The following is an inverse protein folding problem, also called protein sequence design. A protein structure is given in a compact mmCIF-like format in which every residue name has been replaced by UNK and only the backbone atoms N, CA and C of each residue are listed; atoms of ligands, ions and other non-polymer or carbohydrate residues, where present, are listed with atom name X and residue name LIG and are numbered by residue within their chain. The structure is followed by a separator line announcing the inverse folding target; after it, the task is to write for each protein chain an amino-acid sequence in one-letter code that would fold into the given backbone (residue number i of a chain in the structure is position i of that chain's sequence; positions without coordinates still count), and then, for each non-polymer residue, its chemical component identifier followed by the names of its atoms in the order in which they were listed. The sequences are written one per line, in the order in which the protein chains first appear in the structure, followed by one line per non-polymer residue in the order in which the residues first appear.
data_IF_168402752824
#
_entry.id   IF_168402752824
#
_cell.length_a   1.000
_cell.length_b   1.000
_cell.length_c   1.000
_cell.angle_alpha   90.00
_cell.angle_beta   90.00
_cell.angle_gamma   90.00
#
_symmetry.space_group_name_H-M   'P 1'
#
loop_
_entity.id
_entity.type
_entity.pdbx_description
1 polymer ?
#
# COMPACT_ATOMS: atom_id res chain seq x y z
N UNK A 1 13.28 -19.20 -25.33
CA UNK A 1 12.13 -18.75 -24.19
C UNK A 1 12.53 -16.87 -23.74
N UNK A 2 11.40 -16.52 -23.61
CA UNK A 2 11.39 -14.95 -23.38
C UNK A 2 11.96 -14.39 -22.01
N UNK A 3 13.69 -13.59 -22.11
CA UNK A 3 14.38 -13.31 -21.25
C UNK A 3 13.58 -12.51 -20.45
N UNK A 4 12.64 -11.60 -20.55
CA UNK A 4 11.84 -10.95 -19.49
C UNK A 4 10.65 -11.76 -18.80
N UNK A 5 10.30 -12.92 -18.99
CA UNK A 5 9.54 -14.08 -18.24
C UNK A 5 10.48 -14.72 -17.29
N UNK A 6 11.55 -14.69 -18.11
CA UNK A 6 12.90 -15.46 -17.23
C UNK A 6 13.04 -14.73 -15.77
N UNK A 7 13.52 -13.00 -15.82
CA UNK A 7 14.11 -12.31 -14.90
C UNK A 7 12.88 -11.96 -13.85
N UNK A 8 11.36 -11.53 -14.90
CA UNK A 8 9.80 -11.67 -13.77
C UNK A 8 9.85 -13.24 -12.81
N UNK A 9 9.95 -13.99 -13.50
CA UNK A 9 10.25 -15.30 -12.05
C UNK A 9 10.97 -14.80 -10.99
N UNK A 10 11.98 -14.52 -11.53
CA UNK A 10 13.35 -14.56 -10.46
C UNK A 10 13.39 -13.87 -9.97
N UNK A 11 12.70 -12.47 -10.34
CA UNK A 11 11.84 -11.84 -8.83
C UNK A 11 10.98 -12.42 -8.48
N UNK A 12 9.37 -12.72 -8.86
CA UNK A 12 8.88 -13.41 -7.96
C UNK A 12 9.14 -14.54 -6.68
N UNK A 13 10.07 -15.20 -7.18
CA UNK A 13 10.52 -16.25 -6.42
C UNK A 13 11.55 -15.92 -5.68
N UNK A 14 12.47 -14.89 -5.81
CA UNK A 14 13.06 -14.24 -4.77
C UNK A 14 12.62 -13.12 -3.66
N UNK A 15 11.06 -12.51 -4.19
CA UNK A 15 10.46 -11.35 -3.12
C UNK A 15 9.89 -12.72 -2.20
N UNK A 16 9.21 -14.17 -2.45
CA UNK A 16 8.54 -14.82 -2.13
C UNK A 16 9.58 -15.63 -0.84
N UNK A 17 10.87 -15.78 -1.48
CA UNK A 17 11.35 -16.61 -0.54
C UNK A 17 12.07 -15.72 0.43
N UNK A 18 12.00 -14.32 0.50
CA UNK A 18 12.38 -13.41 1.11
C UNK A 18 10.86 -13.33 2.20
N UNK A 19 9.70 -13.39 1.89
CA UNK A 19 8.73 -12.94 2.54
C UNK A 19 8.53 -14.72 3.29
N UNK A 20 8.80 -15.83 2.84
CA UNK A 20 8.75 -16.63 3.81
C UNK A 20 9.73 -17.01 4.81
N UNK A 21 11.37 -17.12 4.30
CA UNK A 21 12.12 -16.39 5.26
C UNK A 21 11.69 -15.38 6.48
N UNK A 22 11.33 -14.35 5.78
CA UNK A 22 10.84 -13.22 7.00
C UNK A 22 9.60 -13.55 8.20
N UNK A 23 9.10 -14.97 8.32
CA UNK A 23 8.50 -15.40 9.11
C UNK A 23 9.24 -16.01 10.08
N UNK A 24 11.02 -16.15 10.17
CA UNK A 24 11.65 -16.48 10.92
C UNK A 24 11.83 -15.18 11.74
N UNK A 25 12.25 -14.04 11.48
CA UNK A 25 12.49 -13.03 12.02
C UNK A 25 11.17 -12.32 12.83
N UNK A 26 12.07 -11.39 13.81
CA UNK A 26 10.50 -10.69 14.90
C UNK A 26 11.40 -9.35 14.98
N UNK A 27 9.99 -8.64 15.71
CA UNK A 27 10.60 -7.19 16.45
C UNK A 27 10.99 -6.54 15.05
N UNK A 28 11.76 -5.23 15.54
CA UNK A 28 11.93 -3.93 14.81
C UNK A 28 12.88 -4.51 13.39
N UNK A 29 13.25 -5.44 13.29
CA UNK A 29 13.96 -6.30 11.83
C UNK A 29 13.05 -6.37 10.83
N UNK A 30 11.24 -6.31 11.36
CA UNK A 30 10.81 -6.52 9.90
C UNK A 30 10.18 -5.34 9.03
N UNK A 31 10.72 -4.65 10.06
CA UNK A 31 10.20 -2.88 9.37
C UNK A 31 11.42 -2.80 8.03
N UNK A 32 13.03 -3.06 8.59
CA UNK A 32 13.76 -3.48 7.76
C UNK A 32 13.93 -3.79 6.50
N UNK A 33 13.40 -5.53 7.04
CA UNK A 33 12.70 -6.18 5.99
C UNK A 33 11.81 -5.89 4.64
N UNK A 34 10.27 -5.04 5.23
CA UNK A 34 9.30 -4.83 4.65
C UNK A 34 10.35 -3.56 3.41
N UNK A 35 11.15 -2.88 4.07
CA UNK A 35 11.70 -1.33 3.50
C UNK A 35 12.26 -1.80 2.41
N UNK A 36 13.49 -3.25 2.73
CA UNK A 36 14.08 -3.43 1.85
C UNK A 36 13.59 -4.52 0.61
N UNK A 37 12.34 -5.07 0.86
CA UNK A 37 11.29 -6.04 0.16
C UNK A 37 11.07 -4.96 -0.69
N UNK A 38 10.22 -3.94 -0.23
CA UNK A 38 9.39 -2.92 -1.31
C UNK A 38 10.67 -2.13 -2.06
N UNK A 39 11.59 -2.00 -1.59
CA UNK A 39 12.55 -1.21 -2.44
C UNK A 39 13.07 -2.15 -3.70
N UNK A 40 13.56 -3.41 -3.13
CA UNK A 40 14.07 -4.37 -4.11
C UNK A 40 13.24 -4.92 -5.12
N UNK A 41 11.92 -5.06 -5.04
CA UNK A 41 10.79 -4.95 -5.51
C UNK A 41 10.21 -3.98 -6.79
N UNK A 42 10.94 -2.58 -5.95
CA UNK A 42 10.28 -1.58 -6.32
C UNK A 42 11.59 -1.05 -7.76
N UNK A 43 12.62 -1.73 -7.76
CA UNK A 43 13.98 -1.49 -8.34
C UNK A 43 13.79 -2.57 -9.72
N UNK A 44 13.58 -3.98 -8.87
CA UNK A 44 13.39 -5.00 -9.78
C UNK A 44 12.66 -5.07 -10.95
N UNK A 45 11.26 -4.36 -10.47
CA UNK A 45 10.01 -4.40 -11.37
C UNK A 45 10.38 -3.77 -12.66
N UNK A 46 11.11 -2.48 -12.35
CA UNK A 46 11.57 -1.46 -13.09
C UNK A 46 12.72 -2.10 -14.24
N UNK A 47 13.39 -2.99 -13.85
CA UNK A 47 14.36 -3.95 -14.77
C UNK A 47 13.79 -4.64 -15.66
N UNK A 48 13.04 -5.69 -15.26
CA UNK A 48 11.56 -6.34 -15.40
C UNK A 48 10.85 -5.75 -16.45
N UNK A 49 10.19 -4.65 -16.59
CA UNK A 49 9.20 -3.87 -17.23
C UNK A 49 10.22 -3.29 -18.52
N UNK A 50 11.43 -2.79 -18.14
CA UNK A 50 12.35 -2.34 -19.72
C UNK A 50 13.17 -3.59 -20.21
N UNK A 51 13.40 -4.61 -19.74
CA UNK A 51 14.25 -5.51 -20.99
C UNK A 51 12.55 -5.89 -21.96
N UNK A 52 11.65 -5.90 -21.64
CA UNK A 52 10.77 -5.98 -22.56
C UNK A 52 10.30 -4.96 -23.84
N UNK A 53 10.93 -3.72 -23.24
CA UNK A 53 10.68 -2.77 -24.01
C UNK A 53 11.56 -2.97 -25.56
N UNK A 54 10.70 -2.35 -26.61
CA UNK A 54 11.76 -2.27 -27.87
C UNK A 54 12.13 -0.66 -27.93
N UNK A 55 13.17 -0.82 -27.62
CA UNK A 55 14.36 0.44 -27.65
C UNK A 55 14.41 1.34 -26.34
N UNK A 56 15.60 2.43 -26.28
CA UNK A 56 16.02 2.99 -24.92
C UNK A 56 14.56 3.87 -24.58
N UNK A 57 13.72 3.09 -23.95
CA UNK A 57 12.37 3.51 -23.21
C UNK A 57 12.60 4.03 -21.69
N UNK A 58 12.80 4.76 -21.23
CA UNK A 58 13.47 5.59 -20.17
C UNK A 58 11.56 4.36 -19.31
N UNK A 59 11.87 3.49 -18.37
CA UNK A 59 10.42 2.99 -17.38
C UNK A 59 10.12 4.04 -15.93
N UNK A 60 8.52 4.49 -16.13
CA UNK A 60 8.59 5.06 -15.24
C UNK A 60 8.68 4.80 -13.85
N UNK A 61 8.46 5.95 -13.10
CA UNK A 61 9.14 4.99 -11.58
C UNK A 61 7.60 4.90 -10.86
N UNK A 62 6.58 5.35 -11.46
CA UNK A 62 5.33 4.85 -10.47
C UNK A 62 5.01 3.02 -10.90
N UNK A 63 5.31 2.38 -12.39
CA UNK A 63 4.86 1.62 -12.72
C UNK A 63 5.55 0.10 -11.79
N UNK A 64 6.43 0.77 -11.01
CA UNK A 64 6.93 -0.28 -10.15
C UNK A 64 6.23 -0.54 -8.99
N UNK A 65 5.58 0.68 -8.72
CA UNK A 65 4.92 1.05 -7.09
C UNK A 65 3.70 -0.24 -6.64
N UNK A 66 3.05 -0.38 -7.68
CA UNK A 66 1.43 -1.59 -7.26
C UNK A 66 2.46 -2.53 -6.97
N UNK A 67 3.29 -3.52 -7.50
CA UNK A 67 4.15 -4.62 -7.50
C UNK A 67 4.83 -4.67 -6.24
N UNK A 68 5.54 -3.16 -5.83
CA UNK A 68 6.44 -2.89 -4.53
C UNK A 68 5.14 -2.92 -3.25
N UNK A 69 4.55 -2.28 -3.25
CA UNK A 69 3.46 -2.10 -2.49
C UNK A 69 2.67 -3.51 -1.73
N UNK A 70 2.34 -4.15 -2.93
CA UNK A 70 2.22 -5.45 -2.54
C UNK A 70 2.64 -6.64 -2.16
N UNK A 71 3.94 -6.63 -2.56
CA UNK A 71 4.90 -8.01 -1.60
C UNK A 71 5.25 -7.05 -0.22
N UNK A 72 5.65 -5.89 -0.31
CA UNK A 72 5.70 -5.30 1.25
C UNK A 72 4.57 -5.57 1.85
N UNK A 73 3.72 -5.17 1.29
CA UNK A 73 2.18 -5.51 2.45
C UNK A 73 1.80 -6.80 2.76
N UNK A 74 2.06 -7.75 1.65
CA UNK A 74 2.21 -9.44 1.96
C UNK A 74 2.56 -9.99 2.87
N UNK A 75 3.90 -9.56 3.57
CA UNK A 75 4.81 -9.46 4.11
C UNK A 75 4.39 -9.63 5.61
N UNK A 76 3.27 -8.18 6.05
CA UNK A 76 2.81 -8.17 7.36
C UNK A 76 1.43 -9.16 7.08
N UNK A 77 0.80 -9.23 6.13
CA UNK A 77 -0.62 -10.08 5.90
C UNK A 77 0.14 -11.72 6.13
N UNK A 78 1.51 -11.84 6.00
CA UNK A 78 1.16 -13.47 5.62
C UNK A 78 1.59 -13.98 7.53
N UNK A 79 1.73 -13.17 8.28
CA UNK A 79 1.79 -12.99 9.49
C UNK A 79 0.31 -13.48 10.76
N UNK A 80 -0.67 -13.36 9.42
CA UNK A 80 -2.35 -13.49 10.36
C UNK A 80 -2.30 -15.22 9.82
N UNK A 81 -1.31 -15.99 8.96
CA UNK A 81 -1.45 -17.83 8.73
C UNK A 81 -0.58 -17.92 10.02
N UNK A 82 -1.09 -18.96 10.38
CA UNK A 82 -0.21 -19.75 11.55
C UNK A 82 0.88 -20.59 10.42
N UNK A 83 1.58 -20.69 11.35
CA UNK A 83 3.06 -21.48 11.10
C UNK A 83 2.75 -23.11 10.46
N UNK A 84 2.53 -23.29 9.42
CA UNK A 84 2.16 -24.64 9.07
C UNK A 84 2.06 -25.02 7.87
N UNK A 85 1.44 -25.74 7.06
CA UNK A 85 0.70 -26.59 5.84
C UNK A 85 0.06 -25.35 5.06
N UNK A 86 -0.43 -24.25 5.69
CA UNK A 86 -1.15 -23.26 5.17
C UNK A 86 -0.50 -22.30 4.45
N UNK A 87 1.01 -22.15 4.89
CA UNK A 87 1.77 -20.60 4.32
C UNK A 87 1.99 -21.02 3.22
N UNK A 88 2.54 -22.48 2.68
CA UNK A 88 2.84 -22.94 1.16
C UNK A 88 1.76 -22.28 0.07
N UNK A 89 0.31 -22.46 0.11
CA UNK A 89 -0.51 -22.16 -0.76
C UNK A 89 -0.82 -20.39 -0.60
N UNK A 90 -0.24 -19.57 0.19
CA UNK A 90 -0.27 -18.08 0.51
C UNK A 90 0.46 -17.40 0.27
N UNK A 91 1.59 -18.40 0.49
CA UNK A 91 2.70 -17.60 -0.43
C UNK A 91 3.00 -17.97 -2.02
N UNK A 92 2.41 -19.00 -2.33
CA UNK A 92 2.11 -19.44 -3.40
C UNK A 92 0.76 -18.24 -4.02
N UNK A 93 0.20 -17.49 -3.50
CA UNK A 93 -1.07 -16.71 -4.07
C UNK A 93 -0.70 -15.26 -3.49
N UNK A 94 0.50 -14.81 -2.91
CA UNK A 94 0.90 -13.69 -2.97
C UNK A 94 2.50 -13.84 -4.18
N UNK A 95 2.63 -14.77 -4.25
CA UNK A 95 3.47 -14.40 -5.64
C UNK A 95 2.93 -14.71 -7.26
N UNK A 96 1.43 -15.52 -6.82
CA UNK A 96 0.81 -14.81 -8.43
C UNK A 96 0.28 -13.55 -8.11
N UNK A 97 0.05 -13.09 -6.90
CA UNK A 97 -0.42 -11.56 -7.12
C UNK A 97 0.69 -10.27 -7.58
N UNK A 98 1.79 -11.00 -7.29
CA UNK A 98 3.14 -10.10 -7.55
C UNK A 98 3.24 -10.20 -8.81
N UNK A 99 2.94 -11.61 -9.44
CA UNK A 99 3.85 -12.24 -10.92
C UNK A 99 2.30 -11.04 -11.86
N UNK A 100 0.63 -11.48 -11.50
CA UNK A 100 0.02 -10.74 -11.83
C UNK A 100 0.02 -9.15 -12.01
N UNK A 101 0.32 -8.43 -11.11
CA UNK A 101 0.84 -7.26 -11.24
C UNK A 101 1.65 -6.55 -12.55
N UNK A 102 2.83 -7.38 -12.52
CA UNK A 102 3.98 -7.41 -12.86
C UNK A 102 3.47 -7.07 -14.51
N UNK A 103 2.70 -8.83 -14.84
CA UNK A 103 2.14 -8.94 -16.00
C UNK A 103 1.02 -7.51 -16.59
N UNK A 104 0.64 -7.21 -15.45
CA UNK A 104 -0.67 -5.76 -16.16
C UNK A 104 0.32 -4.23 -16.16
N UNK A 105 1.00 -4.17 -15.54
CA UNK A 105 1.99 -3.05 -16.20
C UNK A 105 2.97 -3.05 -17.15
N UNK A 106 3.51 -4.11 -17.13
CA UNK A 106 3.87 -5.05 -18.52
C UNK A 106 3.53 -4.60 -19.92
N UNK A 107 2.17 -5.18 -19.34
CA UNK A 107 1.07 -4.96 -21.01
C UNK A 107 0.69 -3.63 -20.65
N UNK A 108 0.46 -2.93 -19.89
CA UNK A 108 -0.04 -1.48 -19.82
C UNK A 108 1.20 -0.34 -20.98
N UNK A 109 2.43 -0.51 -20.00
CA UNK A 109 3.30 -0.38 -20.60
C UNK A 109 4.12 -0.47 -22.07
N UNK A 110 4.24 -1.18 -22.85
CA UNK A 110 4.30 -1.70 -23.78
C UNK A 110 3.53 -1.80 -24.87
N UNK A 111 1.77 -1.19 -24.61
CA UNK A 111 0.79 -0.61 -25.93
C UNK A 111 1.20 0.53 -26.36
N UNK A 112 1.33 0.84 -27.78
CA UNK A 112 1.38 2.04 -28.02
C UNK A 112 0.39 2.93 -28.31
N UNK A 113 -0.94 2.46 -28.02
CA UNK A 113 -1.88 3.17 -28.24
C UNK A 113 -2.49 3.73 -26.54
N UNK A 114 -1.65 3.51 -25.81
CA UNK A 114 -1.99 3.73 -24.27
C UNK A 114 -3.09 2.80 -23.55
N UNK A 115 -2.54 3.18 -22.12
CA UNK A 115 -3.76 2.14 -21.15
C UNK A 115 -5.08 2.21 -21.66
N UNK A 116 -5.38 0.87 -21.76
CA UNK A 116 -6.90 0.62 -22.27
C UNK A 116 -7.76 0.70 -20.78
N UNK A 117 -9.05 1.26 -20.62
CA UNK A 117 -9.84 0.89 -19.67
C UNK A 117 -9.76 -0.28 -19.52
N UNK A 118 -9.96 -1.52 -19.52
CA UNK A 118 -9.84 -3.09 -19.18
C UNK A 118 -8.64 -2.99 -18.21
N UNK A 119 -6.99 -2.36 -18.79
CA UNK A 119 -5.94 -2.52 -18.10
C UNK A 119 -6.15 -1.89 -16.70
N UNK A 120 -6.94 -0.42 -16.91
CA UNK A 120 -6.94 0.48 -15.89
C UNK A 120 -7.55 -0.25 -14.74
N UNK A 121 -9.08 -0.47 -15.31
CA UNK A 121 -9.91 -1.24 -14.18
C UNK A 121 -9.00 -2.64 -13.54
N UNK A 122 -8.63 -3.34 -14.20
CA UNK A 122 -7.29 -4.23 -13.76
C UNK A 122 -6.32 -3.58 -12.66
N UNK A 123 -5.88 -2.62 -12.77
CA UNK A 123 -4.04 -2.05 -12.30
C UNK A 123 -5.17 -1.48 -10.46
N UNK A 124 -6.06 -0.55 -10.88
CA UNK A 124 -7.17 -0.29 -10.23
C UNK A 124 -7.61 -1.21 -8.96
N UNK A 125 -7.89 -2.22 -9.33
CA UNK A 125 -8.11 -3.91 -8.65
C UNK A 125 -7.28 -3.77 -7.87
N UNK A 126 -6.06 -4.53 -8.48
CA UNK A 126 -4.86 -4.88 -7.80
C UNK A 126 -4.44 -4.32 -6.68
N UNK A 127 -4.73 -2.60 -7.12
CA UNK A 127 -3.89 -1.44 -6.23
C UNK A 127 -4.29 -1.41 -4.61
N UNK A 128 -6.15 -1.59 -4.97
CA UNK A 128 -7.02 -1.88 -4.13
C UNK A 128 -6.20 -3.07 -2.87
N UNK A 129 -6.41 -4.30 -3.80
CA UNK A 129 -5.67 -5.23 -2.80
C UNK A 129 -4.34 -5.17 -2.87
N UNK A 130 -3.38 -4.20 -3.45
CA UNK A 130 -2.05 -4.39 -2.24
C UNK A 130 -2.42 -3.10 -1.73
N UNK A 131 -3.41 -2.05 -1.28
CA UNK A 131 -3.63 -1.30 -0.10
C UNK A 131 -4.07 -2.18 1.00
N UNK A 132 -5.41 -3.02 0.44
CA UNK A 132 -5.58 -3.39 1.77
C UNK A 132 -4.63 -4.69 1.98
N UNK A 133 -3.48 -5.60 1.60
CA UNK A 133 -2.89 -5.94 2.23
C UNK A 133 -1.94 -5.38 2.96
N UNK A 134 -1.78 -3.80 2.43
CA UNK A 134 -0.39 -2.89 3.26
C UNK A 134 -0.85 -3.16 4.51
N UNK A 135 -2.18 -1.86 4.30
CA UNK A 135 -2.73 -1.99 5.91
C UNK A 135 -2.45 -2.80 6.88
N UNK A 136 -3.63 -3.98 6.40
CA UNK A 136 -3.23 -5.19 7.29
C UNK A 136 -1.93 -5.53 7.56
N UNK A 137 -0.53 -5.36 6.61
CA UNK A 137 0.52 -5.78 6.84
C UNK A 137 0.97 -4.72 7.90
N UNK A 138 0.53 -3.44 8.10
CA UNK A 138 1.12 -2.22 8.53
C UNK A 138 0.46 -2.78 10.21
N UNK A 139 -0.61 -3.03 10.43
CA UNK A 139 -1.52 -3.25 11.57
C UNK A 139 -0.79 -4.41 12.17
N UNK A 140 -0.53 -5.42 11.05
CA UNK A 140 -0.11 -6.79 11.99
C UNK A 140 1.45 -6.55 12.45
N UNK A 141 2.25 -5.93 11.70
CA UNK A 141 3.55 -5.09 12.38
C UNK A 141 3.39 -4.84 13.68
N UNK A 142 2.50 -3.81 14.18
CA UNK A 142 2.51 -3.45 15.07
C UNK A 142 2.04 -3.74 16.38
N UNK A 143 2.70 -3.87 17.40
CA UNK A 143 2.13 -4.50 18.77
C UNK A 143 0.26 -3.52 18.85
N UNK A 144 -0.92 -4.75 19.58
CA UNK A 144 -2.22 -3.94 19.46
C UNK A 144 -2.78 -3.46 17.97
N UNK A 145 -2.12 -3.22 17.05
CA UNK A 145 -2.28 -2.69 15.76
C UNK A 145 -3.81 -3.60 15.52
N UNK A 146 -4.02 -4.51 15.75
CA UNK A 146 -5.43 -5.39 15.17
C UNK A 146 -5.71 -5.91 16.31
N UNK A 147 -6.53 -4.50 16.96
CA UNK A 147 -7.15 -4.64 18.09
C UNK A 147 -8.51 -6.00 17.98
N UNK A 148 -8.36 -6.33 19.03
CA UNK A 148 -9.75 -7.34 19.69
C UNK A 148 -10.83 -6.97 19.77
N UNK A 149 -12.03 -7.21 19.67
CA UNK A 149 -13.31 -6.74 20.29
C UNK A 149 -13.09 -7.29 21.84
N UNK A 150 -13.03 -7.29 22.81
CA UNK A 150 -13.48 -8.29 23.73
C UNK A 150 -14.86 -8.78 23.96
N UNK A 151 -14.86 -10.07 23.68
CA UNK A 151 -16.03 -11.41 23.76
C UNK A 151 -15.26 -12.33 24.09
N UNK A 152 -15.34 -12.10 25.99
CA UNK A 152 -15.31 -13.80 26.37
C UNK A 152 -14.45 -14.59 26.80
N UNK A 153 -13.35 -13.80 26.30
CA UNK A 153 -11.73 -14.53 26.69
C UNK A 153 -10.58 -14.06 27.31
N UNK A 154 -9.86 -14.05 28.42
CA UNK A 154 -9.55 -13.24 29.30
C UNK A 154 -7.70 -12.91 28.40
N UNK A 155 -8.14 -12.63 26.94
CA UNK A 155 -6.44 -12.62 26.59
C UNK A 155 -6.98 -10.88 25.76
N UNK A 156 -6.71 -9.50 26.92
CA UNK A 156 -6.73 -8.24 26.05
C UNK A 156 -4.95 -8.32 25.55
N UNK A 157 -4.53 -8.60 24.86
CA UNK A 157 -3.08 -8.47 23.90
C UNK A 157 -3.23 -6.50 23.94
N UNK A 158 -1.99 -6.73 24.00
CA UNK A 158 -1.13 -5.50 24.60
C UNK A 158 -1.53 -4.39 23.83
N UNK A 159 -2.28 -3.31 25.00
CA UNK A 159 -2.52 -1.93 24.59
C UNK A 159 -1.35 -1.45 23.19
N UNK A 160 -1.89 -0.90 22.46
CA UNK A 160 -1.28 -0.08 21.54
C UNK A 160 -0.25 0.99 22.00
N UNK A 161 0.91 1.22 22.07
CA UNK A 161 2.11 2.48 22.93
C UNK A 161 1.54 3.25 21.67
N UNK A 162 1.69 4.59 22.02
CA UNK A 162 2.02 5.60 21.52
C UNK A 162 2.86 5.69 20.24
N UNK A 163 4.10 5.38 20.56
CA UNK A 163 4.75 5.27 19.05
C UNK A 163 4.64 4.47 18.20
N UNK A 164 3.35 3.18 18.54
CA UNK A 164 2.66 2.51 17.55
C UNK A 164 1.78 3.40 17.07
N UNK A 165 1.15 3.86 17.40
CA UNK A 165 -0.01 5.00 16.95
C UNK A 165 0.33 5.86 16.00
N UNK A 166 1.68 6.18 16.04
CA UNK A 166 2.69 6.73 14.68
C UNK A 166 2.49 6.47 14.01
N UNK A 167 3.74 5.12 14.60
CA UNK A 167 4.39 4.02 12.87
C UNK A 167 3.03 3.43 12.48
N UNK A 168 1.97 3.67 12.88
CA UNK A 168 0.73 3.06 11.91
C UNK A 168 0.71 4.10 11.29
N UNK A 169 0.42 5.22 11.64
CA UNK A 169 -0.40 6.50 10.96
C UNK A 169 0.54 6.66 9.41
N UNK A 170 1.78 6.72 9.98
CA UNK A 170 2.62 7.31 8.93
C UNK A 170 2.73 6.17 8.03
N UNK A 171 2.59 4.53 8.47
CA UNK A 171 3.61 3.23 7.27
C UNK A 171 1.37 3.59 6.50
N UNK A 172 0.98 3.83 7.14
CA UNK A 172 -0.27 4.10 6.16
C UNK A 172 -0.39 5.21 5.26
N UNK A 173 0.05 6.28 5.91
CA UNK A 173 -0.29 7.23 4.85
C UNK A 173 1.15 7.13 3.81
N UNK A 174 1.88 6.42 4.44
CA UNK A 174 3.11 6.39 3.28
C UNK A 174 2.21 5.13 2.19
N UNK A 175 1.79 4.27 2.61
CA UNK A 175 1.07 3.59 1.31
C UNK A 175 -0.07 3.76 1.05
N UNK A 176 -0.39 4.71 1.11
CA UNK A 176 -1.84 5.46 0.65
C UNK A 176 -0.84 6.82 -0.04
N UNK A 177 0.04 7.63 -0.09
CA UNK A 177 0.85 8.37 -0.53
C UNK A 177 1.21 7.76 -2.12
N UNK A 178 1.98 6.31 -1.76
CA UNK A 178 2.65 5.61 -2.41
C UNK A 178 1.61 5.21 -3.82
N UNK A 179 0.68 4.57 -3.39
CA UNK A 179 -0.59 4.28 -4.39
C UNK A 179 -1.52 5.81 -5.08
N UNK A 180 -1.57 6.75 -4.66
CA UNK A 180 -2.07 7.50 -5.23
C UNK A 180 -1.45 8.13 -6.22
N UNK A 181 0.11 8.51 -5.95
CA UNK A 181 1.21 9.00 -6.65
C UNK A 181 0.84 7.93 -7.88
N UNK A 182 0.80 6.73 -7.84
CA UNK A 182 0.20 6.00 -8.84
C UNK A 182 -0.83 6.78 -9.98
N UNK A 183 -1.76 6.33 -8.81
CA UNK A 183 -3.04 6.66 -9.87
C UNK A 183 -3.23 7.93 -10.35
N UNK A 184 -2.16 8.96 -9.80
CA UNK A 184 -2.38 10.77 -10.36
C UNK A 184 -1.44 10.59 -11.11
N UNK A 185 -0.17 10.03 -11.44
CA UNK A 185 0.13 9.53 -12.42
C UNK A 185 -0.36 8.90 -13.57
N UNK A 186 -1.02 8.08 -13.36
CA UNK A 186 -1.91 7.36 -14.72
C UNK A 186 -3.22 8.42 -15.37
N UNK A 187 -3.52 9.61 -14.50
CA UNK A 187 -4.25 10.30 -15.04
C UNK A 187 -3.91 11.76 -15.68
N UNK A 188 -2.56 12.09 -14.89
CA UNK A 188 -1.74 13.57 -14.72
C UNK A 188 -0.42 13.50 -15.43
N UNK A 189 -0.43 14.63 -16.70
CA UNK A 189 0.81 14.65 -17.59
C UNK A 189 2.21 15.16 -16.40
N UNK A 190 1.74 15.93 -15.77
CA UNK A 190 2.81 16.37 -14.64
C UNK A 190 3.32 15.83 -13.23
N UNK A 191 4.34 15.44 -12.81
CA UNK A 191 4.93 14.93 -11.69
C UNK A 191 4.81 16.26 -10.66
N UNK A 192 4.35 16.89 -10.41
CA UNK A 192 4.48 17.75 -9.18
C UNK A 192 2.99 17.85 -9.01
N UNK A 193 2.05 17.22 -9.63
CA UNK A 193 0.48 16.92 -9.44
C UNK A 193 0.13 15.81 -9.13
N UNK A 194 0.93 15.09 -9.62
CA UNK A 194 0.89 13.56 -8.87
C UNK A 194 1.21 13.79 -7.48
N UNK A 195 2.64 14.57 -7.37
CA UNK A 195 2.89 14.27 -6.30
C UNK A 195 2.41 15.29 -4.91
N UNK A 196 1.27 16.25 -5.26
CA UNK A 196 0.44 17.09 -4.16
C UNK A 196 -0.57 15.80 -4.87
N UNK A 197 -0.60 14.95 -5.14
CA UNK A 197 -1.98 14.18 -5.31
C UNK A 197 -1.46 13.11 -4.47
N UNK A 198 -0.38 12.31 -3.94
CA UNK A 198 0.04 11.76 -3.37
C UNK A 198 -0.26 12.39 -1.53
N UNK A 199 0.40 13.49 -1.68
CA UNK A 199 0.10 13.96 -0.10
C UNK A 199 -1.24 14.02 0.75
N UNK A 200 -2.17 14.34 -0.56
CA UNK A 200 -3.76 14.40 -0.19
C UNK A 200 -4.01 13.54 0.14
N UNK A 201 -3.66 11.84 -0.70
CA UNK A 201 -4.02 11.07 -0.11
C UNK A 201 -3.45 10.43 1.14
N UNK A 202 -2.20 10.68 1.26
CA UNK A 202 -1.87 10.46 2.36
C UNK A 202 -2.24 10.96 3.88
N UNK A 203 -2.60 12.30 3.27
CA UNK A 203 -3.50 13.56 4.50
C UNK A 203 -5.13 12.28 5.09
N UNK A 204 -5.47 11.99 4.06
CA UNK A 204 -7.08 11.44 4.15
C UNK A 204 -6.99 10.36 5.07
N UNK A 205 -5.74 9.11 4.66
CA UNK A 205 -5.90 8.15 5.02
C UNK A 205 -5.57 8.30 6.95
N UNK A 206 -4.30 9.14 6.87
CA UNK A 206 -4.01 9.55 8.04
C UNK A 206 -5.32 9.81 9.09
N UNK A 207 -6.15 11.08 8.40
CA UNK A 207 -7.19 10.91 9.14
C UNK A 207 -8.06 10.35 9.52
N UNK A 208 -7.80 9.29 8.46
CA UNK A 208 -9.34 8.04 8.82
C UNK A 208 -8.74 7.19 9.78
N UNK A 209 -7.31 6.69 9.48
CA UNK A 209 -6.63 5.81 10.07
C UNK A 209 -7.07 6.28 11.99
N UNK A 210 -6.47 7.90 12.09
CA UNK A 210 -7.06 8.03 13.77
C UNK A 210 -8.38 8.39 14.36
N UNK A 211 -9.26 8.62 13.15
CA UNK A 211 -10.75 8.59 13.45
C UNK A 211 -11.13 7.06 14.28
N UNK A 212 -11.09 5.98 13.04
CA UNK A 212 -11.20 4.73 13.20
C UNK A 212 -10.87 4.25 14.29
N UNK A 213 -9.43 4.50 14.96
CA UNK A 213 -8.93 4.36 16.32
C UNK A 213 -9.82 4.38 17.54
N UNK A 214 -10.45 5.55 16.94
CA UNK A 214 -11.26 5.52 18.18
C UNK A 214 -12.69 4.50 18.58
N UNK A 215 -12.88 4.28 17.45
CA UNK A 215 -13.72 3.36 17.37
C UNK A 215 -13.53 2.19 17.29
N UNK A 216 -13.93 1.12 18.43
CA UNK A 216 -13.37 -0.07 19.10
C UNK A 216 -13.92 -0.94 17.50
N UNK A 217 -13.11 -1.06 16.45
CA UNK A 217 -13.43 -1.36 15.32
C UNK A 217 -13.07 -3.07 15.01
N UNK A 218 -13.74 -4.54 14.85
CA UNK A 218 -13.23 -5.63 14.69
C UNK A 218 -11.45 -5.45 13.72
N UNK A 219 -10.91 -6.63 13.92
CA UNK A 219 -10.04 -6.86 13.47
C UNK A 219 -9.40 -6.56 12.40
N UNK A 220 -9.84 -7.28 11.60
CA UNK A 220 -10.04 -6.70 9.56
C UNK A 220 -11.18 -5.75 9.42
N UNK A 221 -12.24 -5.29 9.95
CA UNK A 221 -12.61 -4.15 9.72
C UNK A 221 -12.10 -2.87 9.40
N UNK A 222 -10.57 -2.82 10.23
CA UNK A 222 -10.28 -1.38 10.07
C UNK A 222 -9.26 -1.34 8.97
N UNK A 223 -9.12 -2.20 7.96
CA UNK A 223 -7.92 -1.84 7.03
C UNK A 223 -9.03 -2.21 5.44
N UNK A 224 -9.88 -2.94 6.05
CA UNK A 224 -11.13 -2.93 4.79
C UNK A 224 -11.71 -1.38 4.78
N UNK A 225 -11.91 -1.15 6.13
CA UNK A 225 -12.47 0.16 5.93
C UNK A 225 -11.17 1.40 5.52
N UNK A 226 -10.20 1.31 5.96
CA UNK A 226 -8.99 2.26 4.99
C UNK A 226 -8.99 1.58 3.96
N UNK A 227 -9.46 0.76 3.60
CA UNK A 227 -9.68 0.64 1.68
C UNK A 227 -10.84 0.87 1.00
N UNK A 228 -11.24 0.83 1.76
CA UNK A 228 -13.23 1.57 1.16
C UNK A 228 -12.41 3.48 1.13
N UNK A 229 -12.30 3.87 2.59
CA UNK A 229 -12.00 5.20 2.40
C UNK A 229 -10.74 6.08 1.25
N UNK A 230 -9.85 4.55 1.20
CA UNK A 230 -9.03 5.28 -0.23
C UNK A 230 -9.73 5.55 -1.70
N UNK A 231 -10.59 4.09 -1.30
CA UNK A 231 -11.24 3.95 -2.72
C UNK A 231 -12.18 5.34 -3.06
N UNK A 232 -12.85 5.29 -1.95
CA UNK A 232 -14.00 6.61 -2.14
C UNK A 232 -13.40 8.15 -2.18
N UNK A 233 -11.90 8.05 -1.93
CA UNK A 233 -11.28 9.38 -2.23
C UNK A 233 -10.35 9.47 -3.44
N UNK A 234 -10.29 8.30 -4.15
CA UNK A 234 -9.94 7.71 -5.20
C UNK A 234 -11.35 8.32 -6.41
N UNK A 235 -12.33 8.34 -5.83
CA UNK A 235 -13.21 8.48 -6.85
C UNK A 235 -13.89 9.87 -6.79
N UNK A 236 -13.93 10.90 -5.82
CA UNK A 236 -14.23 11.90 -5.82
C UNK A 236 -12.59 12.63 -6.43
N UNK A 237 -11.87 12.62 -6.17
CA UNK A 237 -10.59 13.20 -7.15
C UNK A 237 -10.31 12.98 -8.49
N UNK A 238 -10.91 11.96 -8.48
CA UNK A 238 -11.15 11.04 -10.61
C UNK A 238 -11.89 12.29 -11.05
N UNK A 239 -13.16 12.29 -10.25
CA UNK A 239 -14.41 12.78 -11.09
C UNK A 239 -14.07 14.29 -11.08
N UNK A 240 -13.18 14.79 -10.57
CA UNK A 240 -13.10 16.84 -10.40
C UNK A 240 -11.99 17.42 -11.59
N UNK A 241 -12.55 17.08 -13.10
CA UNK A 241 -10.88 17.92 -13.32
C UNK A 241 -11.23 19.52 -13.33
N UNK A 242 -12.38 19.96 -13.46
CA UNK A 242 -12.38 21.39 -13.43
C UNK A 242 -12.08 22.14 -12.10
N UNK A 243 -11.84 21.31 -10.85
CA UNK A 243 -12.00 22.58 -10.20
C UNK A 243 -9.98 22.49 -9.21
N UNK A 244 -8.89 22.02 -10.33
CA UNK A 244 -7.88 22.11 -10.30
C UNK A 244 -7.33 22.87 -10.02
N UNK A 245 -7.02 24.11 -10.40
CA UNK A 245 -7.04 25.58 -10.22
C UNK A 245 -7.82 26.67 -9.57
N UNK A 246 -8.49 26.42 -8.93
CA UNK A 246 -8.79 27.17 -7.96
C UNK A 246 -8.44 26.97 -6.53
N UNK A 247 -7.83 28.38 -5.88
CA UNK A 247 -7.09 28.39 -4.66
C UNK A 247 -7.60 27.64 -3.27
N UNK A 248 -9.14 27.30 -3.89
CA UNK A 248 -9.56 26.83 -2.48
C UNK A 248 -9.86 24.98 -2.30
N UNK A 249 -8.74 24.54 -3.64
CA UNK A 249 -8.06 23.53 -3.74
C UNK A 249 -7.32 23.19 -3.06
N UNK A 250 -6.15 23.97 -2.87
CA UNK A 250 -5.05 24.05 -2.27
C UNK A 250 -5.10 24.43 -0.65
N UNK A 251 -6.09 25.27 -0.44
CA UNK A 251 -6.68 25.78 1.18
C UNK A 251 -7.12 24.18 1.61
N UNK A 252 -7.99 23.70 1.07
CA UNK A 252 -8.55 22.48 1.42
C UNK A 252 -7.40 21.52 1.98
N UNK A 253 -6.84 21.08 0.66
CA UNK A 253 -5.66 20.17 1.39
C UNK A 253 -4.25 20.72 2.20
N UNK A 254 -4.41 21.88 2.63
CA UNK A 254 -3.90 22.47 3.58
C UNK A 254 -4.64 21.78 5.30
N UNK A 255 -5.75 22.31 4.97
CA UNK A 255 -7.05 22.19 5.92
C UNK A 255 -6.54 20.41 6.15
N UNK A 256 -6.23 19.34 5.46
CA UNK A 256 -6.58 18.40 5.44
C UNK A 256 -5.61 17.61 6.20
N UNK A 257 -4.21 17.99 5.96
CA UNK A 257 -2.57 18.26 6.62
C UNK A 257 -3.03 18.57 8.06
N UNK A 258 -3.57 19.70 8.21
CA UNK A 258 -3.69 19.91 9.79
C UNK A 258 -4.66 18.98 10.21
N UNK A 259 -5.96 18.80 10.08
CA UNK A 259 -6.71 17.91 10.66
C UNK A 259 -6.11 16.41 10.52
N UNK A 260 -5.19 15.88 9.61
CA UNK A 260 -4.70 14.60 9.97
C UNK A 260 -3.54 14.63 11.17
N UNK A 261 -2.91 15.97 11.71
CA UNK A 261 -2.05 16.23 12.55
C UNK A 261 -2.55 16.23 13.87
N UNK A 262 -3.85 17.19 14.03
CA UNK A 262 -5.02 17.35 14.89
C UNK A 262 -5.54 15.91 15.52
N UNK A 263 -5.90 15.47 14.62
CA UNK A 263 -5.83 13.78 14.96
C UNK A 263 -5.49 13.10 15.08
N UNK A 264 -4.33 12.96 14.86
CA UNK A 264 -3.40 12.10 15.47
C UNK A 264 -3.01 12.99 16.74
N UNK A 265 -2.94 13.96 17.03
CA UNK A 265 -2.60 14.25 18.47
C UNK A 265 -3.51 14.87 19.47
N UNK A 266 -4.71 14.23 19.29
CA UNK A 266 -5.89 13.97 20.15
C UNK A 266 -5.75 12.59 20.43
N UNK A 267 -5.63 11.77 19.51
CA UNK A 267 -5.38 10.40 19.13
C UNK A 267 -4.10 10.20 20.66
N UNK A 268 -3.26 10.73 20.70
CA UNK A 268 -1.57 10.40 21.83
C UNK A 268 -2.46 11.19 23.21
N UNK A 269 -2.99 12.50 23.01
CA UNK A 269 -3.59 12.66 24.53
C UNK A 269 -4.64 11.84 24.91
N UNK A 270 -5.77 11.33 24.16
CA UNK A 270 -6.73 10.29 24.89
C UNK A 270 -6.17 9.54 25.71
N UNK A 271 -4.56 8.98 25.40
CA UNK A 271 -4.17 7.84 26.45
C UNK A 271 -2.83 8.44 27.34
N UNK A 272 -3.17 9.56 27.09
CA UNK A 272 -1.71 10.19 27.96
C UNK A 272 -2.43 10.61 29.39
N UNK A 273 -3.60 10.31 29.16
CA UNK A 273 -4.68 10.96 30.63
C UNK A 273 -5.38 9.75 31.78
#
# INVERSE_FOLDING_TARGET
MDPRRRHQRELVVLAVTILGLSRLLDGPLLWLVAALVLVAVWLGARQVIAEGAHGYVPVPVEASIVPAVMAAGSLGALRLVPLGLALAPVLLAVGLLVDVTLRLESRAFDRPSGMTAGDRTGLLGMALLAAFLAFTGVAALVAGGLAEPGLGGTEQGPPITESGIVTIALADALVAGLLGYRFAAIRLSGARDALWAAGTYAAAIAVAAGLLRVVAIPRLAFPALLTLVFYLWDTVRGSAPSLRRDPRFLWQSVLLAILAVAVVAWNLGLRGS
#
